data_IF_194973502731
#
_entry.id   IF_194973502731
#
_cell.length_a   1.000
_cell.length_b   1.000
_cell.length_c   1.000
_cell.angle_alpha   90.00
_cell.angle_beta   90.00
_cell.angle_gamma   90.00
#
_symmetry.space_group_name_H-M   'P 1'
#
loop_
_entity.id
_entity.type
_entity.pdbx_description
1 polymer ?
#
# COMPACT_ATOMS: atom_id res chain seq x y z
N UNK A 1 8.94 2.73 16.78
CA UNK A 1 10.02 2.75 18.03
C UNK A 1 9.20 3.60 19.54
N UNK A 2 8.04 4.38 19.08
CA UNK A 2 7.24 5.06 19.56
C UNK A 2 6.54 4.62 20.78
N UNK A 3 5.98 3.10 20.39
CA UNK A 3 4.90 2.87 21.37
C UNK A 3 5.68 1.99 22.48
N UNK A 4 6.57 1.13 22.48
CA UNK A 4 7.63 0.92 23.44
C UNK A 4 7.74 1.89 24.29
N UNK A 5 7.68 3.09 24.16
CA UNK A 5 8.06 4.48 24.91
C UNK A 5 6.25 5.01 25.47
N UNK A 6 5.60 4.11 25.42
CA UNK A 6 4.33 4.68 26.18
C UNK A 6 3.81 2.89 26.69
N UNK A 7 4.94 2.23 26.83
CA UNK A 7 4.61 0.24 27.35
C UNK A 7 3.15 -0.05 26.58
N UNK A 8 3.02 -0.12 25.34
CA UNK A 8 1.90 -0.51 24.79
C UNK A 8 2.93 -2.09 23.72
N UNK A 9 2.00 -3.02 24.59
CA UNK A 9 2.87 -4.35 23.67
C UNK A 9 2.39 -4.46 22.50
N UNK A 10 3.21 -4.71 21.61
CA UNK A 10 2.95 -4.44 19.98
C UNK A 10 3.39 -6.10 19.42
N UNK A 11 2.94 -6.80 18.28
CA UNK A 11 3.89 -7.57 17.82
C UNK A 11 4.05 -7.24 16.25
N UNK A 12 4.91 -7.42 15.87
CA UNK A 12 5.31 -7.84 14.11
C UNK A 12 4.47 -8.75 13.56
N UNK A 13 3.23 -9.27 12.64
CA UNK A 13 2.89 -9.87 12.25
C UNK A 13 3.42 -10.27 10.76
N UNK A 14 3.54 -11.73 10.48
CA UNK A 14 3.52 -11.81 8.95
C UNK A 14 2.43 -12.14 8.22
N UNK A 15 1.68 -11.45 7.15
CA UNK A 15 0.46 -11.51 6.90
C UNK A 15 0.72 -12.22 5.84
N UNK A 16 1.81 -12.82 5.29
CA UNK A 16 1.75 -13.87 3.98
C UNK A 16 1.73 -15.39 4.07
N UNK A 17 1.62 -15.46 5.63
CA UNK A 17 1.05 -16.34 5.80
C UNK A 17 -0.43 -17.36 5.57
N UNK A 18 -0.91 -17.33 4.83
CA UNK A 18 -2.80 -17.92 4.42
C UNK A 18 -3.19 -17.97 5.60
N UNK A 19 -2.82 -18.88 6.86
CA UNK A 19 -3.79 -18.98 8.20
C UNK A 19 -3.70 -19.03 9.04
N UNK A 20 -2.44 -18.09 9.74
CA UNK A 20 -2.19 -17.79 11.31
C UNK A 20 -1.32 -16.80 11.90
N UNK A 21 -1.01 -15.31 10.78
CA UNK A 21 -0.50 -14.39 11.20
C UNK A 21 1.03 -14.13 11.88
N UNK A 22 1.85 -15.05 11.86
CA UNK A 22 2.28 -15.65 12.48
C UNK A 22 3.61 -14.44 13.31
N UNK A 23 3.69 -14.46 14.20
CA UNK A 23 4.48 -13.11 14.98
C UNK A 23 6.21 -13.23 14.16
N UNK A 24 6.45 -12.61 13.77
CA UNK A 24 8.22 -12.16 13.16
C UNK A 24 8.43 -11.74 14.17
N UNK A 25 9.50 -12.94 14.41
CA UNK A 25 10.55 -13.19 16.38
C UNK A 25 11.60 -12.06 16.07
N UNK A 26 12.04 -11.54 14.88
CA UNK A 26 13.51 -10.43 15.10
C UNK A 26 13.01 -9.41 14.05
N UNK A 27 13.60 -8.42 13.97
CA UNK A 27 13.83 -7.06 13.29
C UNK A 27 14.56 -8.00 12.04
N UNK A 28 15.69 -8.38 12.22
CA UNK A 28 16.22 -9.53 11.08
C UNK A 28 15.10 -10.26 9.77
N UNK A 29 14.12 -11.13 10.25
CA UNK A 29 13.28 -12.04 9.90
C UNK A 29 12.51 -10.80 8.89
N UNK A 30 11.89 -9.77 9.67
CA UNK A 30 11.04 -8.62 9.56
C UNK A 30 11.50 -7.85 8.03
N UNK A 31 13.28 -7.69 8.08
CA UNK A 31 14.31 -7.00 6.89
C UNK A 31 14.42 -8.31 6.03
N UNK A 32 14.12 -9.10 6.31
CA UNK A 32 14.30 -10.23 4.97
C UNK A 32 12.98 -10.25 4.42
N UNK A 33 12.20 -10.71 4.71
CA UNK A 33 10.61 -10.53 4.62
C UNK A 33 10.31 -9.26 3.65
N UNK A 34 10.41 -7.77 4.16
CA UNK A 34 10.63 -6.83 3.29
C UNK A 34 11.83 -6.84 1.93
N UNK A 35 12.31 -7.37 1.95
CA UNK A 35 13.67 -7.40 0.90
C UNK A 35 13.20 -8.36 -0.41
N UNK A 36 12.41 -9.08 0.20
CA UNK A 36 11.89 -10.73 -0.73
C UNK A 36 10.86 -10.03 -1.84
N UNK A 37 10.01 -8.70 -1.41
CA UNK A 37 8.66 -7.99 -2.64
C UNK A 37 9.84 -7.81 -3.75
N UNK A 38 9.50 -8.77 -4.56
CA UNK A 38 10.14 -8.36 -6.06
C UNK A 38 8.30 -7.85 -6.74
N UNK A 39 9.08 -6.41 -7.57
CA UNK A 39 7.94 -6.20 -8.50
C UNK A 39 7.19 -7.05 -9.33
N UNK A 40 5.94 -6.53 -9.29
CA UNK A 40 5.50 -7.55 -10.24
C UNK A 40 5.09 -6.77 -11.97
N UNK A 41 5.14 -7.08 -12.53
CA UNK A 41 5.28 -6.51 -14.01
C UNK A 41 4.17 -7.54 -14.26
N UNK A 42 2.60 -6.60 -14.83
CA UNK A 42 1.59 -6.95 -15.39
C UNK A 42 1.23 -6.57 -16.48
N UNK A 43 1.49 -7.58 -17.85
CA UNK A 43 0.64 -6.54 -19.03
C UNK A 43 -0.40 -6.58 -18.76
N UNK A 44 -1.16 -5.48 -20.22
CA UNK A 44 -2.09 -4.48 -20.26
C UNK A 44 -3.35 -5.32 -20.25
N UNK A 45 -3.06 -6.49 -20.61
CA UNK A 45 -4.45 -7.38 -20.44
C UNK A 45 -4.54 -8.00 -18.95
N UNK A 46 -3.39 -7.98 -18.47
CA UNK A 46 -3.30 -8.44 -17.34
C UNK A 46 -4.30 -7.77 -16.03
N UNK A 47 -4.19 -5.90 -16.30
CA UNK A 47 -4.22 -4.91 -16.14
C UNK A 47 -5.81 -5.08 -16.26
N UNK A 48 -6.13 -4.75 -16.87
CA UNK A 48 -7.35 -4.97 -17.80
C UNK A 48 -8.48 -6.14 -16.92
N UNK A 49 -7.77 -7.58 -17.04
CA UNK A 49 -8.34 -8.56 -16.24
C UNK A 49 -8.50 -7.88 -14.49
N UNK A 50 -7.68 -7.36 -14.06
CA UNK A 50 -7.08 -7.38 -12.68
C UNK A 50 -7.98 -6.55 -12.20
N UNK A 51 -8.15 -5.45 -12.91
CA UNK A 51 -9.62 -4.65 -13.08
C UNK A 51 -11.02 -4.46 -12.90
N UNK A 52 -10.92 -5.26 -13.77
CA UNK A 52 -12.15 -5.95 -14.07
C UNK A 52 -13.11 -6.94 -13.68
N UNK A 53 -12.33 -7.44 -12.78
CA UNK A 53 -11.97 -9.01 -12.24
C UNK A 53 -12.41 -8.56 -10.67
N UNK A 54 -11.59 -7.74 -10.07
CA UNK A 54 -11.49 -7.19 -8.51
C UNK A 54 -12.59 -6.44 -8.08
N UNK A 55 -12.70 -5.80 -6.20
CA UNK A 55 -13.63 -5.00 -5.94
C UNK A 55 -12.55 -4.37 -5.83
N UNK A 56 -12.18 -3.01 -6.69
CA UNK A 56 -11.97 -1.94 -6.68
C UNK A 56 -12.86 -0.49 -6.02
N UNK A 57 -13.93 -0.36 -5.12
CA UNK A 57 -14.98 0.60 -5.69
C UNK A 57 -14.81 1.65 -4.59
N UNK A 58 -13.94 1.93 -4.20
CA UNK A 58 -13.20 3.01 -3.03
C UNK A 58 -12.39 3.83 -3.66
N UNK A 59 -11.61 3.78 -4.45
CA UNK A 59 -10.16 5.06 -4.91
C UNK A 59 -10.54 4.78 -6.44
N UNK A 60 -11.14 5.52 -7.02
CA UNK A 60 -10.37 5.71 -8.66
C UNK A 60 -8.67 6.46 -8.93
N UNK A 61 -8.66 4.81 -9.33
CA UNK A 61 -6.47 5.04 -9.28
C UNK A 61 -6.18 4.28 -11.13
N UNK A 62 -5.34 5.23 -11.34
CA UNK A 62 -4.95 5.48 -12.71
C UNK A 62 -3.97 3.61 -12.74
N UNK A 63 -4.43 2.84 -13.57
CA UNK A 63 -3.65 1.61 -13.25
C UNK A 63 -2.16 1.90 -14.92
N UNK A 64 -2.86 2.51 -15.93
CA UNK A 64 -1.57 2.68 -16.79
C UNK A 64 -2.36 4.17 -17.42
N UNK A 65 -2.14 4.57 -18.88
CA UNK A 65 -2.93 5.79 -19.43
C UNK A 65 -4.37 4.87 -19.77
N UNK A 66 -4.68 6.42 -19.23
CA UNK A 66 -6.55 6.14 -19.28
C UNK A 66 -7.13 4.74 -18.83
N UNK A 67 -6.59 4.01 -18.34
CA UNK A 67 -7.13 2.57 -17.78
C UNK A 67 -7.31 2.84 -15.79
N UNK A 68 -8.52 2.86 -15.38
CA UNK A 68 -8.46 3.16 -14.28
C UNK A 68 -9.52 2.11 -13.24
N UNK A 69 -9.25 2.31 -11.94
CA UNK A 69 -10.24 1.20 -11.06
C UNK A 69 -11.56 2.14 -11.21
N UNK A 70 -12.61 1.28 -10.72
CA UNK A 70 -14.09 1.82 -10.74
C UNK A 70 -14.19 2.46 -9.45
N UNK A 71 -13.37 2.91 -8.79
CA UNK A 71 -13.49 3.79 -7.45
C UNK A 71 -13.97 5.06 -7.75
N UNK A 72 -14.03 5.73 -6.43
CA UNK A 72 -14.82 7.40 -6.35
C UNK A 72 -13.21 7.97 -6.88
N UNK A 73 -13.31 9.06 -7.60
CA UNK A 73 -12.11 10.25 -7.27
C UNK A 73 -12.01 11.16 -6.49
N UNK A 74 -10.79 10.47 -5.69
CA UNK A 74 -10.28 11.26 -4.38
C UNK A 74 -9.02 12.33 -4.72
N UNK A 75 -9.14 13.10 -5.90
CA UNK A 75 -8.47 14.07 -6.54
C UNK A 75 -7.88 15.32 -5.52
N UNK A 76 -9.47 16.05 -5.44
CA UNK A 76 -9.75 16.81 -4.49
C UNK A 76 -9.14 16.97 -2.99
N UNK A 77 -8.57 15.84 -2.54
CA UNK A 77 -8.14 15.30 -1.44
C UNK A 77 -6.82 15.40 -1.33
N UNK A 78 -6.11 15.92 -2.55
CA UNK A 78 -4.78 15.60 -2.40
C UNK A 78 -4.21 16.70 -1.36
N UNK A 79 -5.11 18.08 -1.73
CA UNK A 79 -4.71 18.32 -0.55
C UNK A 79 -3.68 18.60 0.41
N UNK A 80 -4.14 17.32 1.24
CA UNK A 80 -3.08 16.96 2.47
C UNK A 80 -1.93 16.68 2.16
N UNK A 81 -1.35 16.47 0.73
CA UNK A 81 0.12 16.24 0.08
C UNK A 81 0.90 17.70 -0.25
N UNK A 82 1.79 17.72 0.24
CA UNK A 82 2.97 18.75 0.11
C UNK A 82 2.95 18.78 -1.86
N UNK A 83 3.23 19.35 -2.76
CA UNK A 83 3.27 19.56 -4.01
C UNK A 83 4.82 18.50 -4.12
N UNK A 84 5.85 18.35 -3.79
CA UNK A 84 7.22 17.76 -3.74
C UNK A 84 7.47 17.13 -2.42
N UNK A 85 8.02 15.99 -2.19
CA UNK A 85 7.50 15.23 -0.96
C UNK A 85 9.23 14.69 -0.75
N UNK A 86 10.09 14.99 -1.76
CA UNK A 86 11.85 14.74 -1.99
C UNK A 86 12.18 14.93 -0.90
N UNK A 87 12.65 13.47 -0.67
CA UNK A 87 13.26 13.60 0.77
C UNK A 87 12.76 13.03 2.07
N UNK A 88 11.11 12.94 1.89
CA UNK A 88 10.50 12.86 3.29
C UNK A 88 10.07 11.49 2.91
N UNK A 89 9.72 10.91 4.50
CA UNK A 89 8.98 9.47 4.52
C UNK A 89 7.71 9.77 4.86
N UNK A 90 6.88 9.14 4.03
CA UNK A 90 5.26 9.10 4.22
C UNK A 90 4.82 7.56 5.05
N UNK A 91 3.55 7.79 5.97
CA UNK A 91 2.77 6.74 6.62
C UNK A 91 1.46 7.04 6.11
N UNK A 92 0.86 6.26 5.68
CA UNK A 92 -0.30 6.64 5.22
C UNK A 92 -1.32 5.20 5.80
N UNK A 93 -2.36 5.62 6.52
CA UNK A 93 -2.33 5.09 7.63
C UNK A 93 -4.42 4.75 7.43
N UNK A 94 -4.71 3.34 7.21
CA UNK A 94 -6.13 3.47 5.93
C UNK A 94 -5.85 3.39 4.68
N UNK A 95 -4.87 3.36 3.97
CA UNK A 95 -4.52 3.37 2.96
C UNK A 95 -5.42 3.30 1.23
N UNK A 96 -6.21 1.95 1.91
CA UNK A 96 -7.31 0.95 0.87
C UNK A 96 -6.98 0.37 0.22
N UNK A 97 -6.56 0.56 -1.40
CA UNK A 97 -6.04 0.92 -3.05
C UNK A 97 -4.72 1.46 -2.97
N UNK A 98 -4.38 2.25 -1.92
CA UNK A 98 -3.34 3.07 -1.96
C UNK A 98 -2.56 4.16 -2.89
N UNK A 99 -4.47 5.14 -2.85
CA UNK A 99 -4.30 5.93 -4.31
C UNK A 99 -3.18 6.77 -3.29
N UNK A 100 -3.37 7.76 -2.15
CA UNK A 100 -2.53 8.43 -1.62
C UNK A 100 -0.78 7.91 -1.49
N UNK A 101 -0.24 6.60 -1.46
CA UNK A 101 0.72 6.18 -1.74
C UNK A 101 1.32 6.09 -2.70
N UNK A 102 0.69 6.08 -3.95
CA UNK A 102 1.44 6.45 -5.31
C UNK A 102 1.33 7.59 -6.04
N UNK A 103 0.26 8.23 -5.34
CA UNK A 103 0.56 9.86 -5.64
C UNK A 103 1.94 10.55 -4.46
N UNK A 104 2.24 10.01 -3.20
CA UNK A 104 3.28 10.40 -2.39
C UNK A 104 4.90 10.12 -3.49
N UNK A 105 4.61 9.11 -3.65
CA UNK A 105 5.88 8.31 -5.16
C UNK A 105 5.83 9.12 -6.38
N UNK A 106 4.95 9.46 -6.90
CA UNK A 106 4.55 10.14 -7.73
C UNK A 106 5.50 12.07 -7.42
N UNK A 107 5.25 12.11 -6.45
CA UNK A 107 5.69 13.55 -5.16
C UNK A 107 7.15 13.37 -4.68
N UNK A 108 7.67 12.30 -5.27
CA UNK A 108 9.24 12.08 -4.83
C UNK A 108 9.68 11.75 -3.37
N UNK A 109 8.47 11.78 -2.68
CA UNK A 109 8.94 10.95 -1.57
C UNK A 109 9.86 9.86 -1.47
N UNK A 110 10.28 9.38 -0.71
CA UNK A 110 11.71 8.87 -0.54
C UNK A 110 11.70 7.44 0.17
N UNK A 111 10.38 7.54 0.94
CA UNK A 111 9.91 6.33 1.46
C UNK A 111 8.70 6.32 1.86
N UNK A 112 7.61 5.05 0.99
CA UNK A 112 6.16 5.16 1.33
C UNK A 112 5.59 3.98 1.86
N UNK A 113 5.17 4.08 3.37
CA UNK A 113 4.46 3.32 4.35
C UNK A 113 2.94 3.33 3.84
N UNK A 114 2.60 2.16 3.29
CA UNK A 114 0.65 2.05 3.79
C UNK A 114 0.41 0.80 4.41
N UNK A 115 -1.02 0.98 5.41
CA UNK A 115 -1.33 0.03 6.50
C UNK A 115 -2.77 -0.12 5.91
N UNK A 116 -3.07 -0.81 5.97
CA UNK A 116 -4.93 -1.24 5.55
C UNK A 116 -4.60 -2.90 6.34
N UNK A 117 -6.26 -2.44 7.14
CA UNK A 117 -6.65 -3.54 7.97
C UNK A 117 -7.90 -4.40 7.53
N UNK A 118 -8.60 -3.80 6.27
CA UNK A 118 -9.71 -4.46 5.50
C UNK A 118 -8.42 -5.49 4.28
N UNK A 119 -9.08 -6.86 5.00
CA UNK A 119 -8.18 -7.86 3.88
C UNK A 119 -8.16 -7.56 2.68
N UNK A 120 -9.36 -7.48 1.72
CA UNK A 120 -9.77 -7.38 0.15
C UNK A 120 -9.05 -6.41 0.00
N UNK A 121 -9.12 -4.76 0.42
CA UNK A 121 -8.54 -3.70 0.14
C UNK A 121 -6.76 -3.65 0.42
N UNK A 122 -5.97 -4.28 1.71
CA UNK A 122 -4.49 -5.07 1.56
C UNK A 122 -4.01 -5.51 0.54
N UNK A 123 -4.78 -6.91 -0.18
CA UNK A 123 -4.44 -8.00 -0.92
C UNK A 123 -4.74 -6.80 -2.27
N UNK A 124 -5.67 -5.64 -2.49
CA UNK A 124 -6.01 -5.20 -3.56
C UNK A 124 -4.74 -3.85 -4.03
N UNK A 125 -4.16 -3.26 -2.78
CA UNK A 125 -2.67 -2.45 -3.16
C UNK A 125 -1.65 -3.23 -3.33
N UNK A 126 -1.89 -4.33 -2.98
CA UNK A 126 -0.61 -5.01 -3.26
C UNK A 126 -0.98 -5.61 -4.99
N UNK A 127 -2.09 -5.54 -5.10
CA UNK A 127 -1.82 -6.28 -6.85
C UNK A 127 -1.84 -4.79 -7.75
N UNK A 128 -1.95 -3.85 -7.08
CA UNK A 128 -1.96 -2.36 -7.94
C UNK A 128 -0.89 -1.75 -7.74
N UNK A 129 0.24 -2.45 -7.22
CA UNK A 129 2.09 -2.17 -6.88
C UNK A 129 2.59 -2.75 -7.69
#
# INVERSE_FOLDING_TARGET
MLLRQYQITFEIINSSAQANYLPISSISEALDLLSLEQPTHYSQQELDYIVDNNMFGHQKIEVYPNKFTPGQDKSANLIVLDQDLKGKSVLDIGCAYGYFCFEAEKRNASRVVGTEVKHHRFLGCNILK
#
